data_IF_374447108929
#
_entry.id   IF_374447108929
#
_cell.length_a   1.000
_cell.length_b   1.000
_cell.length_c   1.000
_cell.angle_alpha   90.00
_cell.angle_beta   90.00
_cell.angle_gamma   90.00
#
_symmetry.space_group_name_H-M   'P 1'
#
loop_
_entity.id
_entity.type
_entity.pdbx_description
1 polymer ?
#
# COMPACT_ATOMS: atom_id res chain seq x y z
N UNK A 1 2.85 24.28 -19.35
CA UNK A 1 2.32 23.97 -18.07
C UNK A 1 2.29 22.56 -18.14
N UNK A 2 2.77 22.05 -16.80
CA UNK A 2 3.04 20.91 -15.80
C UNK A 2 1.79 20.64 -15.16
N UNK A 3 1.59 19.45 -14.79
CA UNK A 3 0.60 18.61 -14.57
C UNK A 3 1.26 18.50 -12.50
N UNK A 4 0.32 18.53 -12.06
CA UNK A 4 0.64 18.10 -10.65
C UNK A 4 1.34 17.36 -9.91
N UNK A 5 2.02 16.98 -8.81
CA UNK A 5 2.20 15.83 -8.60
C UNK A 5 1.51 14.44 -8.39
N UNK A 6 1.92 13.15 -8.83
CA UNK A 6 1.15 12.33 -9.11
C UNK A 6 0.13 12.54 -10.29
N UNK A 7 0.16 12.96 -11.29
CA UNK A 7 -0.48 13.59 -12.38
C UNK A 7 0.38 13.58 -13.82
N UNK A 8 -0.41 12.94 -14.35
CA UNK A 8 0.12 12.61 -16.24
C UNK A 8 -0.60 12.99 -17.38
N UNK A 9 -0.48 13.12 -18.41
CA UNK A 9 -1.13 13.42 -19.47
C UNK A 9 -1.67 12.48 -19.82
N UNK A 10 -0.98 10.94 -19.87
CA UNK A 10 -1.41 9.84 -20.08
C UNK A 10 -2.16 9.60 -19.12
N UNK A 11 -1.57 9.13 -17.86
CA UNK A 11 -2.24 8.62 -16.20
C UNK A 11 -1.36 7.58 -16.18
N UNK A 12 0.22 7.83 -16.84
CA UNK A 12 0.57 6.49 -16.68
C UNK A 12 2.35 6.80 -15.96
N UNK A 13 2.70 6.18 -14.76
CA UNK A 13 3.69 6.46 -14.30
C UNK A 13 4.83 6.69 -15.29
N UNK A 14 5.67 8.13 -14.19
CA UNK A 14 6.58 7.96 -15.59
C UNK A 14 5.80 8.78 -16.85
N UNK A 15 4.51 9.00 -17.16
CA UNK A 15 4.55 9.67 -18.66
C UNK A 15 4.67 11.53 -18.30
N UNK A 16 4.07 11.69 -19.60
CA UNK A 16 4.67 12.62 -19.99
C UNK A 16 3.68 14.22 -18.78
N UNK A 17 4.45 14.11 -17.92
CA UNK A 17 3.52 15.51 -17.23
C UNK A 17 3.51 17.04 -17.47
N UNK A 18 4.32 17.30 -18.81
CA UNK A 18 4.13 18.62 -18.87
C UNK A 18 3.86 18.82 -20.86
N UNK A 19 3.12 20.23 -21.23
CA UNK A 19 2.91 20.71 -22.70
C UNK A 19 2.88 22.29 -22.47
N UNK A 20 3.02 22.05 -23.98
CA UNK A 20 3.04 23.25 -24.58
C UNK A 20 1.67 24.01 -25.04
N UNK A 21 0.89 25.06 -25.28
CA UNK A 21 -0.20 25.47 -25.81
C UNK A 21 0.77 26.81 -26.66
N UNK A 22 -0.18 26.32 -28.14
CA UNK A 22 0.05 27.42 -29.24
C UNK A 22 -0.86 28.17 -29.54
N UNK A 23 -0.54 29.27 -30.11
CA UNK A 23 -1.27 30.45 -30.75
C UNK A 23 -1.76 29.45 -31.82
N UNK A 24 -2.52 29.81 -32.02
CA UNK A 24 -3.16 29.31 -33.69
C UNK A 24 -4.06 30.35 -34.74
N UNK A 25 -4.10 30.45 -36.04
CA UNK A 25 -3.94 31.22 -37.16
C UNK A 25 -5.07 32.30 -36.82
N UNK A 26 -6.65 31.53 -36.07
CA UNK A 26 -7.63 32.22 -36.08
C UNK A 26 -6.89 33.00 -34.23
N UNK A 27 -6.10 33.38 -34.04
CA UNK A 27 -5.43 34.26 -33.29
C UNK A 27 -6.08 33.35 -31.31
N UNK A 28 -6.78 32.29 -31.19
CA UNK A 28 -7.00 31.47 -30.16
C UNK A 28 -5.82 30.04 -29.96
N UNK A 29 -5.96 30.22 -28.59
CA UNK A 29 -4.57 28.72 -28.03
C UNK A 29 -5.24 27.29 -28.22
N UNK A 30 -4.44 26.55 -28.87
CA UNK A 30 -4.53 25.08 -29.05
C UNK A 30 -4.83 24.19 -28.04
N UNK A 31 -6.03 23.47 -27.92
CA UNK A 31 -7.18 22.85 -26.82
C UNK A 31 -5.97 22.30 -25.60
N UNK A 32 -6.27 22.72 -24.45
CA UNK A 32 -5.91 22.54 -23.46
C UNK A 32 -5.99 20.80 -23.04
N UNK A 33 -4.79 20.54 -22.72
CA UNK A 33 -4.88 18.73 -22.19
C UNK A 33 -5.07 18.75 -20.78
N UNK A 34 -5.49 17.79 -20.79
CA UNK A 34 -5.80 17.17 -19.04
C UNK A 34 -5.08 16.49 -18.71
N UNK A 35 -4.64 16.58 -17.38
CA UNK A 35 -3.84 15.75 -16.20
C UNK A 35 -4.80 14.92 -15.82
N UNK A 36 -4.32 13.66 -15.56
CA UNK A 36 -5.10 12.40 -15.23
C UNK A 36 -4.01 11.72 -13.98
N UNK A 37 -4.82 11.45 -12.81
CA UNK A 37 -3.89 10.68 -11.81
C UNK A 37 -3.26 9.85 -11.93
N UNK A 38 -1.94 9.48 -12.01
CA UNK A 38 -1.12 7.97 -12.18
C UNK A 38 -2.33 6.78 -11.59
N UNK A 39 -2.05 5.65 -12.65
CA UNK A 39 -2.71 4.49 -12.20
C UNK A 39 -1.27 3.63 -11.57
N UNK A 40 -1.17 3.21 -10.69
CA UNK A 40 -0.29 2.28 -9.40
C UNK A 40 -0.42 0.52 -10.10
N UNK A 41 -1.47 0.74 -10.74
CA UNK A 41 -2.13 -1.30 -11.59
C UNK A 41 -2.64 -1.85 -10.56
N UNK A 42 -2.63 -3.11 -10.29
CA UNK A 42 -2.73 -3.95 -9.40
C UNK A 42 -2.00 -3.74 -8.09
N UNK A 43 -2.56 -3.90 -6.59
CA UNK A 43 -1.28 -3.99 -5.27
C UNK A 43 -0.89 -4.72 -5.33
N UNK A 44 0.32 -4.72 -4.45
CA UNK A 44 1.26 -5.68 -4.88
C UNK A 44 1.09 -7.36 -3.68
N UNK A 45 1.62 -8.27 -3.94
CA UNK A 45 1.32 -9.26 -3.20
C UNK A 45 1.46 -9.21 -1.83
N UNK A 46 0.76 -8.97 -0.77
CA UNK A 46 1.20 -9.89 0.74
C UNK A 46 0.81 -11.05 0.91
N UNK A 47 1.93 -11.90 1.40
CA UNK A 47 1.66 -13.33 1.84
C UNK A 47 1.01 -13.30 3.35
N UNK A 48 -0.27 -14.16 3.49
CA UNK A 48 -1.10 -14.26 4.47
C UNK A 48 -2.03 -12.81 5.13
N UNK A 49 -2.09 -12.43 3.94
CA UNK A 49 -3.24 -11.60 3.64
C UNK A 49 -4.58 -11.20 2.89
N UNK A 50 -5.31 -10.45 2.97
CA UNK A 50 -6.71 -10.38 2.22
C UNK A 50 -6.37 -8.75 1.66
N UNK A 51 -6.92 -8.67 0.13
CA UNK A 51 -6.82 -7.02 -0.20
C UNK A 51 -7.75 -6.89 -1.20
N UNK A 52 -7.89 -5.72 -1.91
CA UNK A 52 -8.45 -5.72 -2.93
C UNK A 52 -7.53 -6.05 -4.71
N UNK A 53 -8.09 -6.27 -5.57
CA UNK A 53 -7.24 -6.83 -6.50
C UNK A 53 -7.52 -5.48 -7.34
N UNK A 54 -8.37 -4.97 -7.24
CA UNK A 54 -8.29 -3.83 -7.92
C UNK A 54 -7.37 -2.73 -8.13
N UNK A 55 -6.99 -1.92 -9.23
CA UNK A 55 -6.45 -1.15 -9.49
C UNK A 55 -6.63 0.09 -8.82
N UNK A 56 -5.68 0.99 -8.31
CA UNK A 56 -5.83 1.86 -7.58
C UNK A 56 -4.63 3.27 -8.19
N UNK A 57 -5.38 4.85 -8.24
CA UNK A 57 -4.89 5.69 -8.63
C UNK A 57 -4.01 6.46 -7.95
N UNK A 58 -3.30 7.27 -7.87
CA UNK A 58 -2.49 8.51 -7.30
C UNK A 58 -3.44 8.83 -5.93
N UNK A 59 -2.85 8.78 -4.59
CA UNK A 59 -3.77 8.95 -3.34
C UNK A 59 -4.54 8.51 -2.81
N UNK A 60 -4.62 7.19 -3.31
CA UNK A 60 -5.54 6.45 -3.04
C UNK A 60 -4.69 5.30 -2.23
N UNK A 61 -5.64 4.80 -1.17
CA UNK A 61 -5.33 4.10 0.06
C UNK A 61 -5.76 2.45 -0.41
N UNK A 62 -4.95 1.62 -0.12
CA UNK A 62 -5.41 0.13 -0.41
C UNK A 62 -5.10 -1.07 1.08
N UNK A 63 -6.44 -1.03 1.72
CA UNK A 63 -6.63 -2.02 3.09
C UNK A 63 -5.81 -3.47 2.68
N UNK A 64 -5.32 -3.23 3.61
CA UNK A 64 -4.68 -5.03 3.73
C UNK A 64 -5.11 -5.40 5.40
N UNK A 65 -5.49 -6.79 5.12
CA UNK A 65 -6.00 -7.09 6.35
C UNK A 65 -5.11 -8.87 6.61
N UNK A 66 -4.06 -8.74 7.63
CA UNK A 66 -3.77 -10.27 7.87
C UNK A 66 -4.72 -11.10 8.09
N UNK A 67 -4.02 -12.30 7.90
CA UNK A 67 -5.12 -13.37 8.05
C UNK A 67 -4.86 -13.67 9.33
N UNK A 68 -5.92 -14.88 9.62
CA UNK A 68 -5.95 -15.14 10.84
C UNK A 68 -4.83 -16.12 11.60
N UNK A 69 -4.74 -15.69 13.21
CA UNK A 69 -2.70 -15.78 13.73
C UNK A 69 -1.78 -14.79 13.11
N UNK A 70 -2.04 -13.99 11.86
CA UNK A 70 -1.14 -13.02 11.63
C UNK A 70 -1.28 -11.66 12.20
N UNK A 71 -0.20 -10.53 12.64
CA UNK A 71 -0.16 -9.56 12.85
C UNK A 71 1.17 -8.50 12.08
N UNK A 72 0.64 -7.39 12.31
CA UNK A 72 1.85 -6.66 11.11
C UNK A 72 3.00 -6.78 12.11
N UNK A 73 2.89 -6.83 13.99
CA UNK A 73 3.96 -6.57 14.40
C UNK A 73 4.06 -7.60 15.47
N UNK A 74 4.18 -9.03 14.65
CA UNK A 74 3.54 -10.60 15.25
C UNK A 74 3.25 -10.55 16.79
N UNK A 75 2.71 -9.35 17.47
CA UNK A 75 2.21 -9.63 18.67
C UNK A 75 0.68 -9.97 18.45
N UNK A 76 -0.15 -10.56 19.58
CA UNK A 76 -1.11 -11.24 19.50
C UNK A 76 -2.49 -9.90 20.04
N UNK A 77 -2.34 -8.65 19.92
CA UNK A 77 -2.65 -7.31 20.33
C UNK A 77 -2.33 -6.43 19.47
N UNK A 78 -1.80 -6.93 18.24
CA UNK A 78 -0.97 -6.37 17.05
C UNK A 78 -1.86 -5.46 15.96
N UNK A 79 -1.85 -4.67 15.55
CA UNK A 79 -2.47 -4.61 13.83
C UNK A 79 -2.33 -5.89 13.30
N UNK A 80 -3.85 -6.22 13.18
CA UNK A 80 -4.34 -7.47 11.95
C UNK A 80 -4.19 -5.76 10.43
N UNK A 81 -4.33 -4.97 10.37
CA UNK A 81 -4.85 -4.12 9.34
C UNK A 81 -3.93 -3.35 8.97
N UNK A 82 -3.51 -3.15 7.83
CA UNK A 82 -2.34 -1.65 7.59
C UNK A 82 -2.90 -1.18 6.23
N UNK A 83 -2.69 -0.55 5.40
CA UNK A 83 -2.95 0.39 4.29
C UNK A 83 -1.65 0.50 3.64
N UNK A 84 -1.85 0.20 2.20
CA UNK A 84 -1.22 0.41 1.35
C UNK A 84 -1.39 1.55 0.15
N UNK A 85 -0.55 2.69 0.13
CA UNK A 85 -0.90 4.06 -0.79
C UNK A 85 -0.19 4.55 -1.94
N UNK A 86 -0.63 4.25 -2.51
CA UNK A 86 -0.76 4.47 -4.46
C UNK A 86 0.41 6.21 -3.98
N UNK A 87 1.23 6.04 -4.89
CA UNK A 87 2.45 7.55 -4.95
C UNK A 87 2.37 8.04 -6.19
N UNK A 88 3.19 8.64 -6.45
CA UNK A 88 3.59 9.43 -7.63
C UNK A 88 4.40 7.88 -8.73
N UNK A 89 4.84 7.32 -8.00
CA UNK A 89 6.03 6.76 -8.35
C UNK A 89 5.74 5.01 -8.28
N UNK A 90 4.29 4.92 -7.85
CA UNK A 90 3.79 3.66 -7.76
C UNK A 90 3.13 3.28 -6.28
N UNK A 91 3.24 2.13 -6.20
CA UNK A 91 2.84 1.34 -4.35
C UNK A 91 4.25 1.70 -3.86
N UNK A 92 3.94 2.17 -2.41
CA UNK A 92 4.96 2.08 -1.17
C UNK A 92 5.29 1.08 -0.98
N UNK A 93 5.97 0.68 -0.10
CA UNK A 93 6.58 -0.86 0.05
C UNK A 93 5.32 -1.44 1.16
N UNK A 94 4.92 -2.39 0.84
CA UNK A 94 3.79 -2.85 1.92
C UNK A 94 4.65 -3.76 3.02
N UNK A 95 3.91 -3.28 4.58
CA UNK A 95 4.31 -4.34 5.16
C UNK A 95 3.90 -5.84 5.30
N UNK A 96 4.90 -6.65 6.16
CA UNK A 96 4.59 -7.95 6.22
C UNK A 96 3.67 -8.05 7.25
N UNK A 97 2.78 -9.25 6.67
CA UNK A 97 2.11 -9.97 7.83
C UNK A 97 2.84 -10.78 8.57
N UNK A 98 2.87 -11.03 9.81
CA UNK A 98 3.56 -12.09 10.84
C UNK A 98 2.87 -12.97 11.67
N UNK A 99 3.45 -14.02 12.22
CA UNK A 99 2.73 -15.29 12.39
C UNK A 99 2.82 -14.81 14.30
N UNK A 100 1.82 -14.74 14.90
CA UNK A 100 1.44 -13.93 15.96
C UNK A 100 2.30 -15.21 16.76
N UNK A 101 3.01 -14.21 17.96
CA UNK A 101 3.94 -14.76 18.59
C UNK A 101 3.02 -14.56 20.43
N UNK A 102 2.63 -15.90 21.22
CA UNK A 102 2.52 -16.20 21.98
C UNK A 102 3.35 -15.12 23.45
N UNK A 103 2.36 -15.31 24.24
CA UNK A 103 3.28 -14.56 25.46
C UNK A 103 4.06 -15.50 26.47
N UNK A 104 4.83 -15.01 27.05
CA UNK A 104 5.48 -15.89 28.19
C UNK A 104 4.38 -16.39 29.18
N UNK A 105 5.07 -17.72 29.63
CA UNK A 105 4.47 -18.68 30.30
C UNK A 105 4.38 -18.26 31.39
N UNK A 106 3.43 -17.76 32.05
CA UNK A 106 3.27 -17.11 33.85
C UNK A 106 3.80 -18.18 34.86
N UNK A 107 4.57 -17.86 35.28
CA UNK A 107 5.11 -18.98 36.70
C UNK A 107 3.99 -18.70 37.71
N UNK A 108 3.44 -19.89 38.33
CA UNK A 108 2.87 -20.36 39.36
C UNK A 108 2.98 -20.32 40.72
N UNK A 109 2.57 -20.46 41.85
CA UNK A 109 3.01 -20.91 42.69
C UNK A 109 3.48 -22.52 42.82
N UNK A 110 4.21 -22.49 43.52
CA UNK A 110 4.99 -23.98 43.62
C UNK A 110 5.06 -24.71 42.49
N UNK A 111 5.18 -24.04 41.30
CA UNK A 111 5.36 -24.18 39.49
C UNK A 111 6.99 -23.98 39.01
N UNK A 112 7.79 -24.78 38.20
CA UNK A 112 8.87 -24.33 37.81
C UNK A 112 8.37 -24.09 36.30
N UNK A 113 8.18 -23.50 35.72
CA UNK A 113 8.31 -22.97 34.05
C UNK A 113 9.22 -23.72 32.93
N UNK A 114 9.05 -24.35 32.31
CA UNK A 114 10.11 -25.07 31.23
C UNK A 114 9.27 -24.91 30.08
N UNK A 115 9.52 -23.70 29.15
CA UNK A 115 8.97 -23.65 27.72
C UNK A 115 9.67 -24.57 26.79
N UNK A 116 9.19 -25.05 25.84
CA UNK A 116 9.33 -26.01 24.94
C UNK A 116 9.00 -26.15 23.67
N UNK A 117 9.70 -25.70 22.13
CA UNK A 117 8.77 -25.03 20.41
C UNK A 117 8.88 -24.01 20.31
N UNK A 118 8.46 -23.59 19.08
CA UNK A 118 7.88 -22.26 18.52
C UNK A 118 6.84 -21.37 19.44
N UNK A 119 6.90 -20.91 19.77
CA UNK A 119 5.55 -19.89 20.74
C UNK A 119 4.99 -19.08 19.28
N UNK A 120 4.67 -19.84 18.17
CA UNK A 120 3.85 -18.92 17.45
C UNK A 120 2.70 -19.64 16.97
N UNK A 121 1.63 -18.90 16.82
CA UNK A 121 0.10 -19.29 16.21
C UNK A 121 0.46 -20.67 14.98
N UNK A 122 -0.20 -22.19 15.64
CA UNK A 122 -0.26 -23.42 14.90
C UNK A 122 -1.35 -23.44 13.26
#
# INVERSE_FOLDING_TARGET
LECDAGHTLSGEIGGPDSYKRTCQSNGKLSEPKTCKPVSCGRPPVVEHSQYPKKEATYGQDVPYTCDTGFTVSAAPSGPAVFNVTCEENGYEAPKSCKRVVCGTCSKQKHATVRETGERVFE
#
